data_IF_855645513999
#
_entry.id   IF_855645513999
#
_cell.length_a   1.000
_cell.length_b   1.000
_cell.length_c   1.000
_cell.angle_alpha   90.00
_cell.angle_beta   90.00
_cell.angle_gamma   90.00
#
_symmetry.space_group_name_H-M   'P 1'
#
loop_
_entity.id
_entity.type
_entity.pdbx_description
1 polymer ?
#
# COMPACT_ATOMS: atom_id res chain seq x y z
N UNK A 1 -45.63 -49.28 -6.27
CA UNK A 1 -45.29 -48.00 -6.89
C UNK A 1 -44.37 -46.97 -5.61
N UNK A 2 -42.99 -46.81 -5.23
CA UNK A 2 -42.26 -45.81 -4.32
C UNK A 2 -41.52 -45.04 -5.17
N UNK A 3 -41.09 -43.56 -6.04
CA UNK A 3 -40.13 -43.30 -6.76
C UNK A 3 -39.20 -43.35 -5.64
N UNK A 4 -37.91 -43.53 -6.05
CA UNK A 4 -36.58 -43.39 -5.30
C UNK A 4 -36.77 -41.67 -5.75
N UNK A 5 -35.82 -40.82 -5.41
CA UNK A 5 -35.92 -39.57 -5.32
C UNK A 5 -34.58 -38.73 -4.60
N UNK A 6 -33.39 -38.36 -5.79
CA UNK A 6 -32.92 -37.53 -4.92
C UNK A 6 -31.28 -38.59 -4.81
N UNK A 7 -29.96 -37.93 -5.22
CA UNK A 7 -29.73 -36.49 -5.29
C UNK A 7 -28.35 -36.33 -6.42
N UNK A 8 -28.42 -35.68 -7.42
CA UNK A 8 -27.36 -35.37 -7.64
C UNK A 8 -26.92 -33.99 -7.00
N UNK A 9 -25.50 -34.33 -6.15
CA UNK A 9 -24.88 -33.06 -5.54
C UNK A 9 -23.93 -33.03 -6.37
N UNK A 10 -24.31 -31.54 -7.48
CA UNK A 10 -23.33 -31.08 -8.06
C UNK A 10 -22.88 -30.20 -7.27
N UNK A 11 -21.39 -31.10 -7.06
CA UNK A 11 -20.02 -29.97 -6.41
C UNK A 11 -20.00 -28.49 -7.10
N UNK A 12 -20.84 -27.84 -6.62
CA UNK A 12 -20.26 -26.24 -6.94
C UNK A 12 -18.60 -26.20 -7.12
N UNK A 13 -17.75 -26.21 -7.74
CA UNK A 13 -16.55 -25.91 -7.95
C UNK A 13 -16.66 -24.39 -7.86
N UNK A 14 -16.82 -23.74 -6.55
CA UNK A 14 -16.80 -22.64 -6.73
C UNK A 14 -15.32 -22.04 -8.05
N UNK A 15 -15.31 -21.58 -8.79
CA UNK A 15 -14.69 -21.01 -9.53
C UNK A 15 -14.31 -19.53 -8.62
N UNK A 16 -12.91 -20.02 -8.37
CA UNK A 16 -12.16 -18.90 -7.90
C UNK A 16 -12.67 -17.46 -8.60
N UNK A 17 -13.21 -16.41 -7.95
CA UNK A 17 -13.40 -15.37 -8.48
C UNK A 17 -12.18 -14.65 -9.08
N UNK A 18 -11.89 -14.35 -10.43
CA UNK A 18 -10.69 -14.17 -11.14
C UNK A 18 -10.14 -12.82 -10.24
N UNK A 19 -9.12 -13.17 -9.84
CA UNK A 19 -8.35 -11.95 -8.75
C UNK A 19 -7.82 -10.98 -9.94
N UNK A 20 -7.68 -9.33 -9.68
CA UNK A 20 -6.80 -8.92 -10.88
C UNK A 20 -5.41 -9.65 -11.04
N UNK A 21 -4.82 -10.27 -10.55
CA UNK A 21 -3.30 -10.82 -11.22
C UNK A 21 -3.83 -11.52 -11.79
N UNK A 22 -4.78 -12.36 -12.61
CA UNK A 22 -4.72 -13.23 -13.74
C UNK A 22 -4.95 -12.22 -15.30
N UNK A 23 -4.96 -10.99 -14.81
CA UNK A 23 -5.08 -10.30 -15.90
C UNK A 23 -3.47 -9.58 -16.59
N UNK A 24 -3.15 -9.83 -15.48
CA UNK A 24 -1.45 -9.63 -15.89
C UNK A 24 -0.38 -10.58 -16.09
N UNK A 25 -0.90 -11.66 -15.11
CA UNK A 25 -0.54 -13.28 -15.50
C UNK A 25 -1.14 -13.82 -16.05
N UNK A 26 -1.17 -13.56 -17.35
CA UNK A 26 -1.88 -13.83 -18.85
C UNK A 26 -1.99 -15.15 -19.15
N UNK A 27 -1.23 -15.50 -18.95
CA UNK A 27 -0.03 -17.68 -19.21
C UNK A 27 -0.73 -18.02 -18.00
N UNK A 28 -0.90 -17.61 -16.76
CA UNK A 28 -1.05 -18.38 -15.14
C UNK A 28 0.03 -19.26 -14.96
N UNK A 29 1.57 -19.05 -15.10
CA UNK A 29 2.32 -19.63 -14.83
C UNK A 29 3.12 -19.15 -13.47
N UNK A 30 2.24 -17.93 -13.00
CA UNK A 30 2.90 -17.68 -11.73
C UNK A 30 4.41 -16.46 -11.84
N UNK A 31 4.59 -16.33 -12.97
CA UNK A 31 5.86 -15.43 -13.25
C UNK A 31 4.93 -14.16 -14.34
N UNK A 32 5.93 -12.77 -14.03
CA UNK A 32 5.19 -11.85 -14.80
C UNK A 32 6.29 -11.62 -16.27
N UNK A 33 6.06 -11.59 -17.10
CA UNK A 33 6.90 -11.24 -18.06
C UNK A 33 6.80 -9.57 -18.64
N UNK A 34 7.66 -9.17 -19.16
CA UNK A 34 7.86 -7.59 -19.93
C UNK A 34 6.64 -7.55 -20.89
N UNK A 35 6.02 -8.78 -21.64
CA UNK A 35 5.22 -8.77 -22.70
C UNK A 35 4.09 -8.67 -21.98
N UNK A 36 3.67 -9.19 -21.19
CA UNK A 36 2.02 -9.52 -20.42
C UNK A 36 2.16 -8.34 -19.66
N UNK A 37 2.91 -7.65 -19.14
CA UNK A 37 2.79 -6.19 -18.38
C UNK A 37 2.94 -4.71 -19.96
N UNK A 38 3.13 -5.27 -20.95
CA UNK A 38 3.08 -4.00 -22.19
C UNK A 38 2.02 -4.23 -23.24
N UNK A 39 1.34 -5.49 -22.50
CA UNK A 39 -0.48 -5.74 -23.53
C UNK A 39 -1.12 -4.47 -22.88
N UNK A 40 -1.01 -4.80 -21.48
CA UNK A 40 -2.53 -4.60 -20.86
C UNK A 40 -2.20 -3.15 -19.87
N UNK A 41 -1.29 -2.51 -20.29
CA UNK A 41 -1.35 -1.20 -19.38
C UNK A 41 -0.38 -0.16 -20.09
N UNK A 42 -0.34 0.78 -20.21
CA UNK A 42 0.92 2.17 -20.80
C UNK A 42 1.32 2.72 -19.22
N UNK A 43 2.82 2.89 -19.59
CA UNK A 43 3.45 3.42 -18.64
C UNK A 43 2.50 4.82 -18.25
N UNK A 44 1.89 5.52 -18.93
CA UNK A 44 1.01 6.80 -18.42
C UNK A 44 0.07 6.52 -17.09
N UNK A 45 -0.66 5.06 -17.67
CA UNK A 45 -1.63 4.32 -16.83
C UNK A 45 -0.73 4.35 -15.50
N UNK A 46 -0.08 3.67 -15.20
CA UNK A 46 0.76 3.32 -14.23
C UNK A 46 1.01 4.61 -13.57
N UNK A 47 1.42 5.53 -13.54
CA UNK A 47 1.64 6.78 -13.75
C UNK A 47 0.25 7.16 -12.57
N UNK A 48 -0.70 7.53 -13.34
CA UNK A 48 -2.26 7.80 -12.46
C UNK A 48 -2.67 7.46 -11.63
N UNK A 49 -2.02 5.42 -11.49
CA UNK A 49 -2.64 4.88 -10.62
C UNK A 49 -1.41 5.54 -9.66
N UNK A 50 -0.22 5.48 -9.79
CA UNK A 50 0.33 5.93 -8.27
C UNK A 50 0.25 7.13 -8.01
N UNK A 51 -0.47 8.35 -8.67
CA UNK A 51 -1.06 9.69 -7.86
C UNK A 51 -2.34 9.64 -7.93
N UNK A 52 -2.65 8.96 -6.82
CA UNK A 52 -3.30 8.88 -6.42
C UNK A 52 -4.21 9.99 -5.38
N UNK A 53 -4.01 11.26 -4.84
CA UNK A 53 -4.56 12.37 -4.59
C UNK A 53 -4.18 13.39 -5.79
N UNK A 54 -3.68 12.77 -6.82
CA UNK A 54 -4.37 13.46 -8.21
C UNK A 54 -3.90 14.90 -8.95
N UNK A 55 -2.42 15.06 -7.83
CA UNK A 55 -2.16 16.46 -7.94
C UNK A 55 -1.13 16.75 -9.08
N UNK A 56 -0.79 15.14 -9.73
CA UNK A 56 0.01 15.44 -11.17
C UNK A 56 1.36 14.93 -10.92
N UNK A 57 1.95 15.10 -9.33
CA UNK A 57 3.18 14.54 -9.26
C UNK A 57 3.60 13.48 -8.20
N UNK A 58 4.72 13.34 -8.84
CA UNK A 58 5.25 11.71 -7.94
C UNK A 58 6.66 12.50 -6.86
N UNK A 59 6.52 12.35 -5.36
CA UNK A 59 7.52 12.99 -4.36
C UNK A 59 8.25 11.40 -4.56
N UNK A 60 9.72 12.08 -3.85
CA UNK A 60 10.95 11.30 -3.75
C UNK A 60 10.32 9.56 -2.65
N UNK A 61 9.54 10.11 -1.46
CA UNK A 61 9.10 9.44 -0.85
C UNK A 61 7.80 8.05 -1.74
N UNK A 62 7.34 8.51 -2.48
CA UNK A 62 6.80 7.72 -3.23
C UNK A 62 7.49 7.20 -3.87
N UNK A 63 8.48 7.32 -4.81
CA UNK A 63 9.75 6.32 -5.28
C UNK A 63 10.34 5.75 -4.77
N UNK A 64 10.86 6.07 -3.46
CA UNK A 64 11.66 4.95 -2.83
C UNK A 64 10.41 3.98 -2.05
N UNK A 65 9.70 4.18 -2.19
CA UNK A 65 7.93 2.92 -1.55
C UNK A 65 8.36 2.34 -2.70
N UNK A 66 8.24 2.84 -4.06
CA UNK A 66 7.96 1.87 -5.19
C UNK A 66 9.09 1.17 -5.68
N UNK A 67 10.78 1.44 -5.62
CA UNK A 67 11.39 0.37 -5.92
C UNK A 67 13.06 0.58 -4.64
N UNK A 68 11.97 0.94 -3.67
CA UNK A 68 13.15 0.81 -2.24
C UNK A 68 14.44 1.87 -2.25
N UNK A 69 14.50 2.51 -3.03
CA UNK A 69 15.78 3.91 -3.70
C UNK A 69 15.41 4.74 -3.86
N UNK A 70 16.71 6.10 -3.84
CA UNK A 70 16.11 7.33 -4.40
C UNK A 70 16.76 7.23 -5.86
N UNK A 71 17.28 6.38 -6.48
CA UNK A 71 18.44 6.81 -7.52
C UNK A 71 17.27 7.20 -8.82
N UNK A 72 16.37 6.88 -8.74
CA UNK A 72 15.71 6.93 -9.97
C UNK A 72 14.62 8.42 -9.86
N UNK A 73 14.51 9.06 -9.03
CA UNK A 73 13.90 10.04 -8.85
C UNK A 73 15.00 10.96 -8.64
N UNK A 74 16.19 11.12 -8.83
CA UNK A 74 17.19 11.87 -8.69
C UNK A 74 17.64 11.62 -10.52
N UNK A 75 17.77 10.86 -11.44
CA UNK A 75 17.53 10.48 -12.53
C UNK A 75 16.76 10.89 -13.06
N UNK A 76 15.38 11.52 -13.11
CA UNK A 76 14.10 11.53 -13.53
C UNK A 76 14.39 13.09 -13.22
N UNK A 77 14.33 13.72 -12.11
CA UNK A 77 14.17 15.31 -11.62
C UNK A 77 14.67 16.07 -12.52
N UNK A 78 14.61 16.56 -13.63
CA UNK A 78 15.85 17.69 -14.41
C UNK A 78 15.69 18.63 -13.89
N UNK A 79 14.74 19.56 -13.40
CA UNK A 79 14.69 20.83 -13.32
C UNK A 79 15.32 20.77 -11.81
N UNK A 80 15.30 19.88 -10.88
CA UNK A 80 16.16 19.93 -9.28
C UNK A 80 14.90 19.86 -8.88
N UNK A 81 13.31 20.58 -8.75
CA UNK A 81 12.60 20.55 -7.47
C UNK A 81 11.85 19.55 -6.52
N UNK A 82 11.32 18.95 -6.06
CA UNK A 82 10.84 18.07 -4.85
C UNK A 82 10.16 17.08 -5.58
N UNK A 83 9.72 17.73 -6.85
CA UNK A 83 8.80 16.04 -7.43
C UNK A 83 9.21 15.95 -8.63
N UNK A 84 8.68 14.90 -8.88
CA UNK A 84 8.43 14.40 -10.26
C UNK A 84 6.91 14.83 -11.43
N UNK A 85 6.91 15.30 -12.37
CA UNK A 85 5.53 15.23 -13.24
C UNK A 85 5.88 13.80 -14.01
N UNK A 86 5.06 13.55 -14.52
CA UNK A 86 4.73 12.75 -15.19
C UNK A 86 6.02 12.94 -16.53
N UNK A 87 5.78 14.22 -16.97
CA UNK A 87 6.00 14.37 -18.17
C UNK A 87 7.91 14.23 -18.04
N UNK A 88 8.29 14.48 -16.85
CA UNK A 88 9.73 13.97 -16.81
C UNK A 88 10.18 12.66 -16.76
N UNK A 89 9.00 11.92 -16.26
CA UNK A 89 9.52 10.09 -16.08
C UNK A 89 9.10 10.24 -17.60
N UNK A 90 8.24 9.79 -18.72
CA UNK A 90 7.54 9.63 -19.76
C UNK A 90 8.61 10.24 -20.60
N UNK A 91 9.68 11.46 -20.50
CA UNK A 91 10.79 11.22 -21.44
C UNK A 91 11.67 10.62 -21.31
N UNK A 92 11.72 10.19 -20.03
CA UNK A 92 13.50 9.71 -19.70
C UNK A 92 13.40 7.60 -19.58
N UNK A 93 11.88 7.72 -19.58
CA UNK A 93 11.73 6.08 -19.21
C UNK A 93 10.30 5.94 -20.32
N UNK A 94 10.79 4.31 -20.52
CA UNK A 94 9.55 3.70 -21.24
C UNK A 94 8.89 2.69 -20.09
N UNK A 95 7.84 2.39 -20.48
CA UNK A 95 7.32 0.89 -19.56
C UNK A 95 7.97 -0.13 -19.79
N UNK A 96 8.63 -0.39 -20.43
CA UNK A 96 9.80 -1.30 -20.40
C UNK A 96 11.20 -1.49 -19.41
N UNK A 97 11.37 0.22 -19.36
CA UNK A 97 12.80 0.58 -18.67
C UNK A 97 11.87 0.71 -17.04
N UNK A 98 10.63 1.02 -16.86
CA UNK A 98 9.78 0.73 -15.45
C UNK A 98 9.40 -0.42 -15.15
N UNK A 99 9.43 -1.40 -15.61
CA UNK A 99 9.27 -2.98 -15.45
C UNK A 99 10.47 -3.15 -15.31
N UNK A 100 11.93 -3.10 -15.99
CA UNK A 100 13.29 -3.62 -15.36
C UNK A 100 13.52 -2.76 -13.84
N UNK A 101 12.78 -2.20 -13.72
CA UNK A 101 13.06 -1.39 -11.87
C UNK A 101 12.36 -2.26 -11.02
N UNK A 102 11.66 -3.45 -11.59
CA UNK A 102 11.34 -4.22 -10.34
C UNK A 102 12.04 -5.53 -10.53
N UNK A 103 12.64 -5.57 -11.68
CA UNK A 103 13.31 -7.22 -12.41
C UNK A 103 14.92 -6.93 -11.46
N UNK A 104 14.48 -7.65 -10.26
CA UNK A 104 16.11 -7.29 -9.10
C UNK A 104 16.85 -7.74 -9.62
N UNK A 105 16.83 -9.38 -10.20
CA UNK A 105 18.28 -9.94 -10.34
C UNK A 105 18.54 -10.20 -12.00
N UNK A 106 17.31 -9.15 -12.69
CA UNK A 106 17.72 -9.12 -14.38
C UNK A 106 18.08 -10.29 -15.06
N UNK A 107 16.76 -10.88 -14.92
CA UNK A 107 16.51 -12.70 -15.51
C UNK A 107 15.79 -11.90 -16.44
N UNK A 108 14.92 -10.99 -16.79
CA UNK A 108 13.84 -10.72 -17.44
C UNK A 108 12.42 -10.92 -17.20
N UNK A 109 12.01 -11.96 -16.25
CA UNK A 109 10.98 -12.00 -15.53
C UNK A 109 10.75 -11.84 -14.27
N UNK A 110 9.86 -11.25 -13.59
CA UNK A 110 9.19 -11.12 -12.26
C UNK A 110 8.54 -12.37 -11.50
N UNK A 111 9.73 -12.24 -10.25
CA UNK A 111 8.66 -13.70 -9.69
C UNK A 111 7.55 -12.59 -9.02
N UNK A 112 6.52 -13.33 -7.86
CA UNK A 112 5.32 -13.05 -7.23
C UNK A 112 6.31 -11.61 -6.33
N UNK A 113 6.95 -12.12 -5.76
CA UNK A 113 7.89 -10.37 -4.66
C UNK A 113 8.06 -9.22 -5.77
N UNK A 114 8.64 -9.62 -6.66
CA UNK A 114 9.42 -8.71 -7.46
C UNK A 114 7.92 -8.15 -8.45
N UNK A 115 7.50 -8.76 -8.73
CA UNK A 115 5.54 -8.41 -9.41
C UNK A 115 4.87 -7.54 -8.35
N UNK A 116 5.54 -7.27 -7.15
CA UNK A 116 4.08 -7.02 -6.11
C UNK A 116 3.51 -5.59 -6.69
N UNK A 117 4.45 -4.92 -6.12
CA UNK A 117 4.27 -3.52 -7.07
C UNK A 117 3.23 -2.73 -7.98
N UNK A 118 3.65 -4.01 -9.50
CA UNK A 118 3.32 -3.89 -10.49
C UNK A 118 1.46 -4.40 -9.84
N UNK A 119 1.18 -5.42 -10.00
CA UNK A 119 0.02 -6.05 -9.06
C UNK A 119 -0.81 -5.04 -8.89
N UNK A 120 -0.10 -4.05 -7.55
CA UNK A 120 -0.79 -3.09 -7.13
C UNK A 120 -1.36 -2.11 -8.22
N UNK A 121 -0.26 -1.71 -8.82
CA UNK A 121 -0.48 -0.52 -9.87
C UNK A 121 -1.71 -1.31 -10.88
N UNK A 122 -1.40 -2.01 -11.39
CA UNK A 122 -2.46 -2.85 -12.53
C UNK A 122 -3.88 -2.97 -11.81
N UNK A 123 -4.52 -3.15 -10.32
CA UNK A 123 -5.60 -3.04 -9.59
C UNK A 123 -5.71 -2.34 -9.72
N UNK A 124 -4.95 -0.87 -9.35
CA UNK A 124 -5.56 0.45 -9.29
C UNK A 124 -6.02 0.97 -10.91
N UNK A 125 -5.59 0.34 -12.04
CA UNK A 125 -5.97 1.12 -12.89
C UNK A 125 -7.42 0.45 -13.73
N UNK A 126 -7.18 -0.68 -13.30
CA UNK A 126 -8.34 -1.59 -13.49
C UNK A 126 -9.45 -1.32 -12.91
N UNK A 127 -10.09 -0.41 -12.25
CA UNK A 127 -10.48 0.20 -11.29
C UNK A 127 -12.03 -0.72 -10.39
N UNK A 128 -11.08 -1.94 -10.28
CA UNK A 128 -11.75 -3.31 -10.28
C UNK A 128 -12.53 -3.17 -8.76
N UNK A 129 -13.76 -2.72 -9.03
CA UNK A 129 -14.49 -3.03 -7.73
C UNK A 129 -14.90 -4.85 -7.45
N UNK A 130 -14.03 -5.27 -7.58
CA UNK A 130 -13.48 -6.77 -7.45
C UNK A 130 -13.05 -7.16 -6.11
N UNK A 131 -12.14 -6.15 -5.45
CA UNK A 131 -11.55 -6.08 -4.02
C UNK A 131 -12.32 -4.46 -3.31
N UNK A 132 -13.34 -4.75 -2.24
CA UNK A 132 -13.96 -3.54 -1.53
C UNK A 132 -12.62 -3.35 -0.04
N UNK A 133 -11.96 -4.15 -0.42
CA UNK A 133 -10.46 -3.26 0.51
C UNK A 133 -9.57 -2.43 0.00
N UNK A 134 -9.13 -1.31 0.65
CA UNK A 134 -8.40 -0.23 -0.13
C UNK A 134 -7.00 -0.43 0.24
N UNK A 135 -6.71 -1.38 1.37
CA UNK A 135 -5.47 -1.05 1.97
C UNK A 135 -5.06 -2.55 1.23
N UNK A 136 -5.62 -3.91 0.87
CA UNK A 136 -5.31 -4.99 0.00
C UNK A 136 -5.46 -4.95 -1.28
N UNK A 137 -5.49 -3.65 -2.27
CA UNK A 137 -6.67 -3.28 -3.48
C UNK A 137 -5.56 -4.86 -4.49
N UNK A 138 -4.63 -5.44 -4.22
CA UNK A 138 -3.93 -6.36 -5.17
C UNK A 138 -4.79 -7.55 -4.39
N UNK A 139 -5.49 -7.74 -3.16
CA UNK A 139 -6.02 -8.53 -2.35
C UNK A 139 -5.37 -10.18 -2.61
N UNK A 140 -3.82 -10.17 -2.18
CA UNK A 140 -2.78 -11.22 -1.87
C UNK A 140 -3.27 -11.44 -0.18
N UNK A 141 -3.85 -10.47 0.47
CA UNK A 141 -3.78 -10.64 1.90
C UNK A 141 -2.39 -10.20 2.47
N UNK A 142 -1.84 -9.79 2.11
CA UNK A 142 -0.73 -9.02 2.72
C UNK A 142 -1.03 -7.40 2.30
N UNK A 143 -0.70 -6.42 3.16
CA UNK A 143 -0.65 -5.04 3.09
C UNK A 143 1.14 -4.53 2.74
N UNK A 144 1.15 -4.22 1.92
CA UNK A 144 2.44 -3.07 0.73
C UNK A 144 2.55 -2.11 2.09
N UNK A 145 3.53 -1.55 1.94
CA UNK A 145 3.79 -0.03 2.60
C UNK A 145 2.85 0.94 1.02
N UNK A 146 3.32 0.81 0.11
CA UNK A 146 2.68 1.45 -1.12
C UNK A 146 0.92 1.56 -0.94
N UNK A 147 0.59 0.27 -0.56
CA UNK A 147 -1.04 0.01 -0.18
C UNK A 147 -1.67 1.04 1.12
N UNK A 148 -0.54 0.88 1.91
CA UNK A 148 -1.50 1.80 3.04
C UNK A 148 -0.93 3.13 3.12
N UNK A 149 0.67 3.84 2.35
CA UNK A 149 0.62 5.11 1.64
C UNK A 149 0.10 6.09 1.08
N UNK A 150 -0.67 5.06 0.19
CA UNK A 150 -1.34 5.23 -1.14
C UNK A 150 -3.15 6.04 0.10
N UNK A 151 -3.28 5.35 0.88
CA UNK A 151 -4.44 5.89 1.53
C UNK A 151 -4.31 6.38 2.66
N UNK A 152 -3.57 6.25 3.46
CA UNK A 152 -3.01 7.13 4.71
C UNK A 152 -1.51 8.11 4.61
N UNK A 153 -1.52 9.40 5.67
CA UNK A 153 -0.40 9.82 5.70
C UNK A 153 -0.09 9.76 7.34
N UNK A 154 0.75 9.68 7.62
CA UNK A 154 1.42 9.44 9.10
C UNK A 154 0.65 10.81 10.27
N UNK A 155 0.64 11.86 9.51
CA UNK A 155 0.14 12.60 10.69
C UNK A 155 -1.65 12.37 10.37
N UNK A 156 -2.68 11.82 9.65
CA UNK A 156 -3.74 11.30 9.84
C UNK A 156 -3.73 10.02 10.76
N UNK A 157 -3.05 9.51 10.52
CA UNK A 157 -2.98 7.91 11.47
C UNK A 157 -2.25 8.65 12.95
N UNK A 158 -1.50 9.36 13.17
CA UNK A 158 -1.87 10.10 14.33
C UNK A 158 -2.86 10.96 15.08
N UNK A 159 -3.47 11.69 14.33
CA UNK A 159 -5.19 11.99 14.69
C UNK A 159 -5.65 11.07 14.65
N UNK A 160 -6.04 10.14 13.85
CA UNK A 160 -6.97 8.84 14.21
C UNK A 160 -6.72 7.88 15.57
N UNK A 161 -5.47 8.33 15.87
CA UNK A 161 -4.96 7.26 17.11
C UNK A 161 -5.70 8.17 18.47
N UNK A 162 -5.28 9.68 18.17
CA UNK A 162 -5.59 10.55 19.35
C UNK A 162 -7.18 10.72 19.37
N UNK A 163 -7.94 10.18 20.08
CA UNK A 163 -9.58 10.05 20.12
C UNK A 163 -9.97 10.92 21.00
N UNK A 164 -9.73 11.77 21.82
CA UNK A 164 -9.89 12.67 22.63
C UNK A 164 -9.25 13.94 22.15
N UNK A 165 -8.49 14.28 21.08
CA UNK A 165 -8.15 15.59 20.38
C UNK A 165 -7.11 16.35 21.17
N UNK A 166 -6.33 15.37 22.77
CA UNK A 166 -5.38 16.29 23.44
C UNK A 166 -4.12 16.26 22.91
N UNK A 167 -3.72 15.87 21.22
CA UNK A 167 -2.44 15.15 20.98
C UNK A 167 -1.61 14.59 21.61
N UNK A 168 -1.98 14.12 23.10
CA UNK A 168 -1.08 13.17 23.37
C UNK A 168 -1.71 11.61 23.51
N UNK A 169 -0.48 10.78 22.67
CA UNK A 169 -1.04 9.91 22.54
C UNK A 169 -0.89 8.59 23.42
N UNK A 170 -2.42 8.26 24.37
CA UNK A 170 -1.75 7.40 25.20
C UNK A 170 -1.73 5.71 24.87
N UNK A 171 -1.09 4.79 25.86
CA UNK A 171 -0.35 3.76 25.55
C UNK A 171 -2.14 2.46 25.34
N UNK A 172 -3.17 2.96 25.67
CA UNK A 172 -4.48 2.46 25.03
C UNK A 172 -4.46 2.94 23.73
N UNK A 173 -4.66 4.37 23.04
CA UNK A 173 -4.76 4.43 21.60
C UNK A 173 -3.51 4.16 20.99
N UNK A 174 -2.28 4.08 21.12
CA UNK A 174 -1.16 3.54 20.29
C UNK A 174 -1.42 1.87 20.24
N UNK A 175 -2.51 1.27 20.90
CA UNK A 175 -2.54 -0.08 21.65
C UNK A 175 -3.55 -0.51 20.05
N UNK A 176 -4.42 0.22 19.08
CA UNK A 176 -4.89 0.22 18.07
C UNK A 176 -3.79 0.17 16.89
N UNK A 177 -3.34 0.56 17.00
CA UNK A 177 -2.33 0.27 15.69
C UNK A 177 -1.59 -0.64 15.86
N UNK A 178 -0.07 -0.39 17.29
CA UNK A 178 0.98 -1.17 17.59
C UNK A 178 0.58 -2.46 18.23
N UNK A 179 -0.52 -3.02 18.70
CA UNK A 179 -0.75 -3.62 19.74
C UNK A 179 0.10 -4.05 20.71
N UNK A 180 1.14 -5.80 20.39
CA UNK A 180 2.26 -5.93 21.26
C UNK A 180 3.49 -4.59 21.28
N UNK A 181 3.36 -3.91 20.02
CA UNK A 181 4.57 -2.86 19.76
C UNK A 181 4.31 -1.91 21.03
N UNK A 182 3.24 -1.61 21.25
CA UNK A 182 3.10 -0.02 21.88
C UNK A 182 4.06 -0.17 23.12
N UNK A 183 4.24 -0.45 23.86
CA UNK A 183 5.34 -0.67 25.06
C UNK A 183 6.57 -0.06 24.69
N UNK A 184 7.12 -1.06 24.08
CA UNK A 184 8.47 -0.14 23.23
C UNK A 184 8.08 1.09 22.62
N UNK A 185 7.40 1.15 21.77
CA UNK A 185 7.05 2.54 20.52
C UNK A 185 7.24 3.34 21.93
N UNK A 186 6.27 3.81 23.01
CA UNK A 186 6.37 4.32 24.16
C UNK A 186 7.65 4.65 24.83
N UNK A 187 8.68 3.59 24.98
CA UNK A 187 10.05 3.92 25.87
C UNK A 187 10.79 4.32 24.19
N UNK A 188 10.48 4.34 23.08
CA UNK A 188 11.39 5.01 21.86
C UNK A 188 11.26 6.66 21.97
N UNK A 189 10.20 6.94 22.26
CA UNK A 189 9.46 8.18 21.71
C UNK A 189 9.05 9.38 22.80
N UNK A 190 8.80 8.48 24.25
CA UNK A 190 8.48 9.15 25.32
C UNK A 190 9.81 9.95 25.78
N UNK A 191 10.34 10.93 25.49
CA UNK A 191 11.17 11.63 25.71
C UNK A 191 11.45 12.34 27.02
N UNK A 192 10.16 12.56 27.39
CA UNK A 192 10.10 13.86 28.46
C UNK A 192 9.88 12.26 30.10
N UNK A 193 9.49 11.04 29.60
CA UNK A 193 8.79 10.37 30.27
C UNK A 193 7.71 10.32 31.22
N UNK A 194 6.72 11.23 30.33
CA UNK A 194 5.41 11.12 31.26
C UNK A 194 4.71 10.04 30.75
N UNK A 195 4.74 8.95 30.68
CA UNK A 195 4.17 7.94 30.20
C UNK A 195 3.27 7.90 29.00
N UNK A 196 3.25 8.93 27.93
CA UNK A 196 2.33 9.26 27.07
C UNK A 196 3.54 9.72 25.73
N UNK A 197 2.85 9.28 24.36
CA UNK A 197 4.13 10.09 23.43
C UNK A 197 2.81 11.75 22.20
N UNK A 198 3.31 12.64 22.75
CA UNK A 198 2.88 13.57 22.18
C UNK A 198 3.41 13.65 20.76
N UNK A 199 1.88 14.51 19.93
CA UNK A 199 2.61 14.45 18.54
C UNK A 199 4.13 14.99 18.07
N UNK A 200 4.83 15.99 18.74
CA UNK A 200 6.26 16.65 18.65
C UNK A 200 7.17 15.09 19.05
N UNK A 201 6.99 14.18 19.88
CA UNK A 201 8.04 13.05 20.49
C UNK A 201 7.65 11.71 19.19
N UNK A 202 6.20 11.68 18.95
CA UNK A 202 5.84 10.97 17.47
C UNK A 202 6.47 11.04 16.38
N UNK A 203 6.79 12.40 16.04
CA UNK A 203 7.82 12.51 14.84
C UNK A 203 9.08 13.11 15.30
N UNK A 204 9.51 12.81 16.42
CA UNK A 204 10.99 12.88 16.91
C UNK A 204 11.92 11.43 16.47
N UNK A 205 13.06 11.30 16.45
CA UNK A 205 14.03 10.10 15.93
C UNK A 205 13.27 10.02 14.07
N UNK A 206 13.16 10.88 13.53
CA UNK A 206 12.67 10.83 12.17
C UNK A 206 11.46 9.86 12.09
N UNK A 207 10.75 9.78 12.90
CA UNK A 207 9.65 8.49 12.63
C UNK A 207 8.87 8.91 11.42
N UNK A 208 8.04 8.06 11.06
CA UNK A 208 6.79 8.05 10.14
C UNK A 208 6.55 7.34 9.72
N UNK A 209 5.33 7.03 9.12
CA UNK A 209 4.36 6.36 8.77
C UNK A 209 5.11 4.77 8.35
N UNK A 210 6.22 5.41 7.54
CA UNK A 210 7.14 3.91 7.06
C UNK A 210 8.13 3.37 7.86
N UNK A 211 8.55 4.07 8.98
CA UNK A 211 9.50 3.25 10.38
C UNK A 211 7.92 2.82 10.90
N UNK A 212 6.87 3.22 11.07
CA UNK A 212 5.93 2.51 11.86
C UNK A 212 6.09 0.96 11.30
N UNK A 213 5.82 0.79 9.81
CA UNK A 213 5.56 -0.50 9.10
C UNK A 213 6.44 -1.33 9.15
N UNK A 214 7.76 -0.66 8.87
CA UNK A 214 9.18 -1.30 9.25
C UNK A 214 9.01 -1.30 10.77
N UNK A 215 8.42 -1.35 11.51
CA UNK A 215 8.39 -1.64 12.90
C UNK A 215 7.46 -3.24 12.96
N UNK A 216 5.80 -2.67 12.23
CA UNK A 216 5.37 -3.63 12.53
C UNK A 216 5.33 -5.43 11.66
N UNK A 217 6.35 -5.13 10.71
CA UNK A 217 6.78 -6.14 9.75
C UNK A 217 8.02 -6.78 10.87
N UNK A 218 7.30 -8.11 11.59
CA UNK A 218 8.24 -8.85 12.54
C UNK A 218 9.14 -9.66 11.74
N UNK A 219 9.11 -10.30 10.38
CA UNK A 219 9.78 -11.39 9.98
C UNK A 219 10.55 -10.72 8.45
N UNK A 220 10.64 -9.17 8.83
CA UNK A 220 11.29 -8.78 7.59
C UNK A 220 10.89 -8.84 6.12
N UNK A 221 9.89 -9.23 5.78
CA UNK A 221 9.52 -9.60 4.47
C UNK A 221 9.29 -8.22 3.66
N UNK A 222 9.09 -7.19 4.27
CA UNK A 222 8.71 -6.31 3.71
C UNK A 222 6.74 -5.88 3.08
N UNK A 223 6.51 -6.94 3.92
CA UNK A 223 4.86 -6.52 3.91
C UNK A 223 4.13 -6.90 5.14
N UNK A 224 3.08 -6.24 5.49
CA UNK A 224 2.34 -6.90 7.00
C UNK A 224 1.64 -7.87 6.46
N UNK A 225 1.62 -9.00 6.97
CA UNK A 225 0.72 -10.27 6.96
C UNK A 225 0.98 -11.23 8.05
N UNK A 226 -0.17 -11.92 8.35
CA UNK A 226 -0.43 -12.82 9.54
C UNK A 226 -1.26 -12.14 10.45
N UNK A 227 -1.78 -10.99 10.54
CA UNK A 227 -2.46 -10.03 11.72
C UNK A 227 -1.48 -8.97 11.68
N UNK A 228 -0.43 -8.60 11.00
CA UNK A 228 0.66 -7.48 11.72
C UNK A 228 0.25 -6.41 10.79
N UNK A 229 -0.57 -5.99 10.02
CA UNK A 229 -1.59 -5.41 9.51
C UNK A 229 -2.94 -4.80 10.01
N UNK A 230 -3.20 -5.42 11.18
CA UNK A 230 -4.74 -5.81 11.58
C UNK A 230 -4.88 -4.12 12.03
N UNK A 231 -3.95 -3.54 12.56
CA UNK A 231 -4.31 -1.93 13.32
C UNK A 231 -4.36 -0.87 12.09
N UNK A 232 -3.87 -1.23 10.99
CA UNK A 232 -4.49 -0.38 9.97
C UNK A 232 -5.52 -0.06 9.63
N UNK A 233 -6.51 -1.42 9.88
CA UNK A 233 -7.68 -1.17 9.25
C UNK A 233 -8.29 -0.37 10.19
N UNK A 234 -8.13 -0.68 11.63
CA UNK A 234 -8.93 0.26 12.44
C UNK A 234 -8.49 1.65 12.28
N UNK A 235 -7.47 1.93 12.20
CA UNK A 235 -6.82 3.70 11.68
C UNK A 235 -7.70 4.16 10.96
N UNK A 236 -7.71 3.23 9.41
CA UNK A 236 -8.52 3.63 7.92
C UNK A 236 -9.81 3.80 8.18
N UNK A 237 -10.36 2.60 8.83
CA UNK A 237 -12.01 2.75 9.64
C UNK A 237 -12.43 4.47 10.11
N UNK A 238 -11.29 4.63 10.79
CA UNK A 238 -11.49 5.93 11.72
C UNK A 238 -11.09 7.38 10.80
N UNK A 239 -9.97 7.42 10.08
CA UNK A 239 -9.92 8.54 9.25
C UNK A 239 -10.96 8.75 8.33
N UNK A 240 -11.69 7.74 7.66
CA UNK A 240 -12.85 7.74 6.78
C UNK A 240 -14.21 8.33 7.58
N UNK A 241 -14.15 7.56 8.68
CA UNK A 241 -15.25 8.49 9.98
C UNK A 241 -14.92 9.69 9.65
N UNK A 242 -13.74 10.04 10.15
CA UNK A 242 -13.30 11.77 10.10
C UNK A 242 -14.03 12.52 8.79
N UNK A 243 -13.03 12.40 7.84
CA UNK A 243 -13.51 12.77 6.55
C UNK A 243 -14.95 12.65 6.16
N UNK A 244 -15.82 11.52 6.49
CA UNK A 244 -17.25 11.55 6.08
C UNK A 244 -17.87 13.13 7.20
N UNK A 245 -17.75 13.16 8.38
CA UNK A 245 -17.98 14.11 8.98
C UNK A 245 -17.75 16.01 8.87
N UNK A 246 -16.52 15.86 7.55
CA UNK A 246 -16.48 17.53 7.17
C UNK A 246 -18.34 18.33 6.61
N UNK A 247 -18.56 19.02 7.07
CA UNK A 247 -20.19 19.33 6.69
C UNK A 247 -19.76 20.65 5.19
N UNK A 248 -20.38 19.39 4.53
CA UNK A 248 -21.25 20.14 2.93
C UNK A 248 -21.79 20.41 3.67
N UNK A 249 -21.86 22.14 3.67
CA UNK A 249 -22.48 23.21 3.29
C UNK A 249 -24.34 23.38 4.08
N UNK A 250 -24.06 24.10 4.91
CA UNK A 250 -25.40 25.20 5.37
C UNK A 250 -24.95 26.58 4.31
#
# INVERSE_FOLDING_TARGET
MTPFLLLFVALATATPVARPYYALDANADGLISKDEVLNVMTLHEALVALDRDGDGFIYLDQIIELWGTADMFHQLNINGDDHLTFMEIENFMTLSDFYDQFDSDGDGILISSEAYQLYYIYSVILNSGLNNDPLDANGDGKLSKLEITSHMGYGEVLRALDTNDDHELTPHELRVLLGGLTGQFVRDQDNNNDGTVSFQEARSHNMSLREIIKRMDLDDSGYLENGEGDGFYTVWATILANSSTDPITG
#
